data_IF_081740968254
#
_entry.id   IF_081740968254
#
_cell.length_a   1.000
_cell.length_b   1.000
_cell.length_c   1.000
_cell.angle_alpha   90.00
_cell.angle_beta   90.00
_cell.angle_gamma   90.00
#
_symmetry.space_group_name_H-M   'P 1'
#
loop_
_entity.id
_entity.type
_entity.pdbx_description
1 polymer ?
#
# COMPACT_ATOMS: atom_id res chain seq x y z
N UNK A 1 19.90 -3.09 9.09
CA UNK A 1 20.93 -2.47 7.53
C UNK A 1 20.77 -4.58 6.76
N UNK A 2 20.79 -3.80 5.30
CA UNK A 2 20.77 -5.56 4.90
C UNK A 2 22.11 -6.25 4.33
N UNK A 3 22.62 -7.16 4.68
CA UNK A 3 23.53 -7.90 4.55
C UNK A 3 23.69 -8.89 3.67
N UNK A 4 24.05 -9.18 3.00
CA UNK A 4 24.59 -10.71 2.40
C UNK A 4 25.91 -11.24 2.20
N UNK A 5 26.03 -12.59 2.79
CA UNK A 5 27.51 -12.90 2.84
C UNK A 5 27.43 -13.72 1.66
N UNK A 6 28.58 -13.96 0.69
CA UNK A 6 28.97 -15.25 -0.11
C UNK A 6 28.72 -16.65 0.20
N UNK A 7 27.73 -17.21 -0.66
CA UNK A 7 28.14 -19.02 0.17
C UNK A 7 29.35 -19.27 -0.87
N UNK A 8 30.05 -20.49 0.21
CA UNK A 8 30.52 -21.11 -0.49
C UNK A 8 30.05 -21.60 -2.42
N UNK A 9 30.52 -22.30 -3.13
CA UNK A 9 30.72 -21.99 -4.83
C UNK A 9 29.70 -21.39 -5.15
N UNK A 10 29.40 -20.30 -4.87
CA UNK A 10 28.73 -19.22 -5.05
C UNK A 10 28.92 -18.38 -6.72
N UNK A 11 28.39 -18.19 -7.27
CA UNK A 11 28.63 -17.24 -8.57
C UNK A 11 28.74 -15.81 -7.91
N UNK A 12 29.42 -14.50 -8.39
CA UNK A 12 29.15 -13.25 -8.09
C UNK A 12 27.16 -12.53 -8.54
N UNK A 13 27.31 -13.80 -9.50
CA UNK A 13 25.91 -12.89 -10.29
C UNK A 13 24.38 -13.60 -9.16
N UNK A 14 25.06 -14.91 -9.06
CA UNK A 14 23.76 -15.26 -7.98
C UNK A 14 23.67 -14.34 -6.73
N UNK A 15 24.92 -14.03 -5.76
CA UNK A 15 25.00 -13.09 -4.72
C UNK A 15 24.46 -12.40 -5.00
N UNK A 16 24.54 -11.14 -6.55
CA UNK A 16 23.74 -9.90 -6.47
C UNK A 16 22.55 -10.22 -6.52
N UNK A 17 22.10 -11.71 -7.52
CA UNK A 17 20.52 -11.58 -6.99
C UNK A 17 19.12 -11.72 -5.80
N UNK A 18 20.65 -12.43 -4.73
CA UNK A 18 19.99 -12.28 -3.57
C UNK A 18 19.97 -11.25 -2.71
N UNK A 19 20.61 -10.41 -2.96
CA UNK A 19 21.06 -9.07 -2.46
C UNK A 19 19.61 -8.26 -2.99
N UNK A 20 19.87 -8.24 -4.49
CA UNK A 20 18.47 -7.57 -4.96
C UNK A 20 17.43 -7.99 -4.50
N UNK A 21 16.44 -9.25 -4.31
CA UNK A 21 15.53 -10.00 -3.71
C UNK A 21 15.60 -9.63 -2.57
N UNK A 22 16.71 -9.43 -1.41
CA UNK A 22 16.61 -9.34 -0.13
C UNK A 22 16.13 -7.58 0.47
N UNK A 23 16.60 -6.62 -1.24
CA UNK A 23 16.61 -5.09 -0.62
C UNK A 23 15.59 -5.15 -0.91
N UNK A 24 14.81 -5.85 -2.17
CA UNK A 24 13.38 -5.54 -2.47
C UNK A 24 12.65 -5.92 -1.17
N UNK A 25 12.77 -7.22 -0.58
CA UNK A 25 11.82 -7.91 0.25
C UNK A 25 11.80 -6.90 1.95
N UNK A 26 12.92 -6.34 2.14
CA UNK A 26 13.30 -5.34 3.55
C UNK A 26 12.60 -4.20 3.04
N UNK A 27 12.02 -3.94 2.23
CA UNK A 27 11.42 -2.17 2.13
C UNK A 27 12.12 -1.60 2.13
N UNK A 28 13.51 -1.54 2.44
CA UNK A 28 14.61 -0.40 2.98
C UNK A 28 14.45 0.76 2.07
N UNK A 29 14.64 0.76 0.86
CA UNK A 29 14.20 1.64 -0.34
C UNK A 29 13.09 2.17 0.22
N UNK A 30 11.47 1.94 0.03
CA UNK A 30 10.74 1.95 0.12
C UNK A 30 10.53 2.84 1.29
N UNK A 31 11.09 2.55 2.64
CA UNK A 31 10.72 2.92 3.63
C UNK A 31 12.00 4.37 3.85
N UNK A 32 13.08 4.62 3.16
CA UNK A 32 14.19 5.37 2.63
C UNK A 32 12.66 6.78 2.03
N UNK A 33 12.34 6.30 0.81
CA UNK A 33 12.02 6.90 0.05
C UNK A 33 10.67 8.11 0.82
N UNK A 34 9.97 7.08 1.99
CA UNK A 34 8.50 7.91 2.51
C UNK A 34 9.16 8.39 3.74
N UNK A 35 10.34 8.21 4.27
CA UNK A 35 10.62 9.31 5.19
C UNK A 35 11.60 10.42 5.00
N UNK A 36 11.92 10.32 3.33
CA UNK A 36 12.87 11.70 3.08
C UNK A 36 12.42 12.70 3.07
N UNK A 37 11.08 12.82 3.17
CA UNK A 37 10.59 14.59 4.11
C UNK A 37 9.80 14.12 5.09
N UNK A 38 9.28 15.47 5.77
CA UNK A 38 8.98 15.57 6.91
C UNK A 38 7.20 15.52 6.65
N UNK A 39 6.35 14.72 7.21
CA UNK A 39 5.19 14.43 6.97
C UNK A 39 4.82 15.20 8.43
N UNK A 40 3.72 16.28 8.32
CA UNK A 40 3.16 16.62 9.33
C UNK A 40 2.25 15.23 9.90
N UNK A 41 1.93 15.44 11.74
CA UNK A 41 0.55 14.58 11.53
C UNK A 41 -0.31 15.12 11.29
N UNK A 42 -1.21 14.25 10.76
CA UNK A 42 -2.65 14.58 10.63
C UNK A 42 -3.44 14.84 12.18
N UNK A 43 -4.81 15.52 11.78
CA UNK A 43 -5.25 16.37 12.53
C UNK A 43 -6.34 14.93 12.94
N UNK A 44 -6.83 15.42 14.49
CA UNK A 44 -7.98 13.99 15.02
C UNK A 44 -9.32 14.42 13.82
N UNK A 45 -9.83 15.37 12.80
CA UNK A 45 -10.60 15.40 12.21
C UNK A 45 -10.46 14.91 10.92
N UNK A 46 -9.27 14.42 10.46
CA UNK A 46 -8.55 14.03 9.09
C UNK A 46 -8.66 12.44 9.51
N UNK A 47 -7.89 11.68 10.31
CA UNK A 47 -8.44 10.82 11.39
C UNK A 47 -9.42 10.11 11.15
N UNK A 48 -9.97 10.60 11.63
CA UNK A 48 -11.60 10.61 11.59
C UNK A 48 -12.25 9.93 10.40
N UNK A 49 -11.98 10.94 9.65
CA UNK A 49 -12.98 10.76 8.11
C UNK A 49 -12.21 9.76 7.57
N UNK A 50 -10.80 10.17 7.52
CA UNK A 50 -10.50 8.72 6.77
C UNK A 50 -10.66 7.63 7.22
N UNK A 51 -10.46 6.87 8.45
CA UNK A 51 -11.43 5.46 9.24
C UNK A 51 -12.31 5.38 8.81
N UNK A 52 -13.65 6.56 8.81
CA UNK A 52 -14.86 6.07 8.63
C UNK A 52 -15.39 6.30 6.73
N UNK A 53 -14.26 6.84 5.98
CA UNK A 53 -14.21 6.12 4.12
C UNK A 53 -13.46 4.89 4.52
N UNK A 54 -12.63 4.46 5.07
CA UNK A 54 -11.73 3.50 4.97
C UNK A 54 -13.05 2.12 5.49
N UNK A 55 -14.16 2.64 6.58
CA UNK A 55 -15.07 1.65 6.65
C UNK A 55 -16.04 1.32 5.29
N UNK A 56 -16.52 2.46 4.89
CA UNK A 56 -17.25 2.87 4.10
C UNK A 56 -16.66 1.88 2.61
N UNK A 57 -15.82 2.06 2.49
CA UNK A 57 -15.16 1.45 1.07
C UNK A 57 -14.89 -0.07 1.78
N UNK A 58 -14.56 -0.58 2.58
CA UNK A 58 -14.35 -2.02 2.95
C UNK A 58 -15.57 -3.05 2.69
N UNK A 59 -17.09 -2.04 3.10
CA UNK A 59 -18.17 -2.42 2.56
C UNK A 59 -18.63 -2.27 1.46
N UNK A 60 -18.43 -1.52 0.61
CA UNK A 60 -18.93 -1.14 -0.78
C UNK A 60 -18.27 -2.42 -1.72
N UNK A 61 -16.91 -2.49 -1.32
CA UNK A 61 -16.06 -3.57 -1.94
C UNK A 61 -16.40 -4.97 -1.61
N UNK A 62 -16.93 -4.97 -0.45
CA UNK A 62 -17.87 -6.61 -0.03
C UNK A 62 -19.36 -6.52 -0.85
N UNK A 63 -19.56 -5.69 -0.76
CA UNK A 63 -20.90 -5.51 -1.69
C UNK A 63 -21.20 -5.54 -3.19
N UNK A 64 -19.78 -5.09 -4.07
CA UNK A 64 -20.02 -5.40 -5.13
C UNK A 64 -19.32 -6.70 -5.90
N UNK A 65 -18.16 -7.44 -4.99
CA UNK A 65 -17.56 -8.58 -4.68
C UNK A 65 -19.11 -10.00 -4.64
N UNK A 66 -19.74 -9.52 -3.61
CA UNK A 66 -21.01 -10.46 -3.87
C UNK A 66 -21.64 -10.56 -4.51
N UNK A 67 -21.76 -9.18 -5.31
CA UNK A 67 -22.68 -8.52 -6.93
C UNK A 67 -22.19 -9.10 -7.71
N UNK A 68 -20.94 -9.88 -8.32
CA UNK A 68 -20.33 -10.50 -9.14
C UNK A 68 -19.96 -9.04 -10.14
N UNK A 69 -19.96 -7.94 -9.36
CA UNK A 69 -20.07 -6.36 -10.46
C UNK A 69 -18.39 -5.91 -9.84
N UNK A 70 -17.60 -6.50 -9.34
CA UNK A 70 -16.35 -5.94 -9.20
C UNK A 70 -15.33 -5.74 -10.44
N UNK A 71 -15.31 -4.26 -10.56
CA UNK A 71 -14.20 -4.27 -11.53
C UNK A 71 -13.54 -2.61 -11.21
N UNK A 72 -12.33 -2.51 -11.27
CA UNK A 72 -11.16 -1.80 -10.98
C UNK A 72 -12.53 -0.03 -11.77
N UNK A 73 -13.30 -0.13 -12.49
CA UNK A 73 -13.61 1.16 -13.14
C UNK A 73 -14.79 1.15 -12.48
N UNK A 74 -15.55 0.05 -11.88
CA UNK A 74 -16.87 0.24 -10.93
C UNK A 74 -16.43 0.93 -10.03
N UNK A 75 -15.55 0.19 -9.21
CA UNK A 75 -14.63 0.37 -7.87
C UNK A 75 -14.99 2.11 -7.49
N UNK A 76 -14.23 2.48 -8.67
CA UNK A 76 -14.09 3.94 -8.41
C UNK A 76 -14.63 4.71 -8.71
N UNK A 77 -15.85 4.60 -9.82
CA UNK A 77 -16.87 5.43 -9.86
C UNK A 77 -17.88 5.44 -8.52
N UNK A 78 -18.19 4.26 -7.91
CA UNK A 78 -18.98 3.70 -7.09
C UNK A 78 -18.15 4.79 -5.60
N UNK A 79 -17.31 4.53 -5.55
CA UNK A 79 -16.24 5.64 -4.17
C UNK A 79 -16.10 7.02 -4.43
N UNK A 80 -16.86 7.27 -6.23
CA UNK A 80 -16.77 9.12 -5.95
C UNK A 80 -18.26 9.27 -5.65
N UNK A 81 -18.94 8.81 -5.67
CA UNK A 81 -20.52 8.49 -5.38
C UNK A 81 -20.79 8.47 -3.95
N UNK A 82 -19.96 7.80 -3.39
CA UNK A 82 -19.85 7.92 -2.07
C UNK A 82 -19.46 8.77 -1.68
N UNK A 83 -18.38 9.12 -1.99
CA UNK A 83 -17.69 10.55 -1.20
C UNK A 83 -18.60 12.17 -1.77
N UNK A 84 -19.08 11.70 -2.45
CA UNK A 84 -20.48 12.80 -2.48
C UNK A 84 -21.34 12.99 -1.94
N UNK A 85 -21.97 11.49 -2.04
CA UNK A 85 -23.11 11.17 -1.01
C UNK A 85 -22.64 11.82 0.98
N UNK A 86 -21.32 11.12 1.74
CA UNK A 86 -21.15 11.37 2.74
C UNK A 86 -20.73 13.15 2.97
N UNK A 87 -20.39 14.28 1.93
CA UNK A 87 -20.33 15.19 2.14
C UNK A 87 -18.83 15.17 2.83
N UNK A 88 -17.92 14.57 2.50
CA UNK A 88 -16.38 14.35 3.07
C UNK A 88 -15.77 14.35 1.98
#
# INVERSE_FOLDING_TARGET
MVEVKRKPNESIGSLMRRFNRFVQQSGVLIKAKKTQFRIKKETDRKEKLSAIMGMHLSQLRRKLEKMGKYDDETFELEKRKLKQELDI
#
